data_IF_409880831480
#
_entry.id   IF_409880831480
#
_cell.length_a   1.000
_cell.length_b   1.000
_cell.length_c   1.000
_cell.angle_alpha   90.00
_cell.angle_beta   90.00
_cell.angle_gamma   90.00
#
_symmetry.space_group_name_H-M   'P 1'
#
loop_
_entity.id
_entity.type
_entity.pdbx_description
1 polymer ?
#
# COMPACT_ATOMS: atom_id res chain seq x y z
N UNK A 1 -2.95 -15.14 3.18
CA UNK A 1 -2.78 -14.09 4.26
C UNK A 1 -2.23 -13.79 5.10
N UNK A 2 -1.28 -12.95 4.93
CA UNK A 2 0.11 -11.99 5.65
C UNK A 2 -0.27 -11.22 6.62
N UNK A 3 -0.40 -12.16 8.20
CA UNK A 3 -0.10 -11.25 9.52
C UNK A 3 0.62 -10.56 10.36
N UNK A 4 0.42 -9.77 11.29
CA UNK A 4 1.17 -8.92 12.02
C UNK A 4 1.99 -9.97 12.90
N UNK A 5 1.96 -10.93 12.87
CA UNK A 5 2.82 -12.57 13.81
C UNK A 5 3.63 -13.47 12.40
N UNK A 6 3.67 -13.11 11.44
CA UNK A 6 4.15 -13.39 10.52
C UNK A 6 6.08 -12.82 10.30
N UNK A 7 6.45 -11.62 10.30
CA UNK A 7 7.13 -10.67 10.21
C UNK A 7 7.27 -9.40 11.07
N UNK A 8 8.13 -8.99 11.16
CA UNK A 8 8.36 -7.23 11.71
C UNK A 8 6.83 -6.47 10.98
N UNK A 9 6.22 -5.68 11.99
CA UNK A 9 5.14 -4.57 11.71
C UNK A 9 5.82 -3.75 10.93
N UNK A 10 5.14 -3.14 10.35
CA UNK A 10 5.01 -1.78 9.20
C UNK A 10 5.20 -0.69 10.89
N UNK A 11 5.80 0.43 10.05
CA UNK A 11 6.80 0.57 8.42
C UNK A 11 7.62 -0.54 8.04
N UNK A 12 7.96 -1.44 9.00
CA UNK A 12 8.67 -2.51 7.90
C UNK A 12 8.38 -3.15 6.61
N UNK A 13 9.21 -2.97 5.99
CA UNK A 13 8.51 -3.59 4.17
C UNK A 13 8.26 -5.40 4.73
N UNK A 14 8.88 -6.20 5.18
CA UNK A 14 9.01 -7.36 5.49
C UNK A 14 7.61 -8.20 4.77
N UNK A 15 6.35 -7.33 5.47
CA UNK A 15 5.10 -8.17 5.58
C UNK A 15 4.63 -7.76 4.17
N UNK A 16 4.76 -6.61 3.40
CA UNK A 16 4.90 -6.43 1.59
C UNK A 16 5.32 -7.23 1.17
N UNK A 17 6.52 -7.73 1.17
CA UNK A 17 7.14 -8.36 0.43
C UNK A 17 6.90 -9.94 0.67
N UNK A 18 7.04 -10.32 1.89
CA UNK A 18 6.11 -11.55 2.37
C UNK A 18 4.74 -12.13 1.43
N UNK A 19 4.16 -10.96 1.08
CA UNK A 19 3.07 -10.98 0.57
C UNK A 19 3.49 -11.45 -0.77
N UNK A 20 3.70 -10.51 -1.36
CA UNK A 20 4.38 -10.30 -2.88
C UNK A 20 4.61 -11.46 -3.27
N UNK A 21 6.08 -12.49 -2.45
CA UNK A 21 6.51 -13.32 -2.71
C UNK A 21 5.53 -14.76 -2.85
N UNK A 22 4.40 -14.40 -1.81
CA UNK A 22 3.94 -15.66 -1.53
C UNK A 22 2.90 -15.55 -3.12
N UNK A 23 2.58 -14.56 -3.22
CA UNK A 23 1.53 -14.43 -4.63
C UNK A 23 2.51 -14.57 -5.86
N UNK A 24 3.61 -14.82 -5.88
CA UNK A 24 4.56 -14.83 -6.89
C UNK A 24 4.49 -13.83 -7.80
N UNK A 25 4.27 -12.34 -7.14
CA UNK A 25 4.26 -11.09 -7.73
C UNK A 25 5.27 -10.29 -7.27
N UNK A 26 5.37 -9.01 -7.75
CA UNK A 26 6.75 -7.85 -7.51
C UNK A 26 5.59 -6.52 -7.56
N UNK A 27 6.51 -5.66 -7.28
CA UNK A 27 6.16 -4.45 -7.11
C UNK A 27 5.87 -3.53 -8.24
N UNK A 28 6.18 -3.79 -9.81
CA UNK A 28 5.91 -3.82 -10.96
C UNK A 28 4.10 -4.20 -11.60
N UNK A 29 3.59 -4.99 -10.91
CA UNK A 29 2.96 -6.26 -11.15
C UNK A 29 1.46 -5.95 -10.10
N UNK A 30 2.09 -5.19 -8.78
CA UNK A 30 0.98 -5.17 -7.75
C UNK A 30 1.25 -3.47 -7.39
N UNK A 31 -0.09 -3.35 -6.65
CA UNK A 31 -0.26 -1.84 -5.86
C UNK A 31 -0.38 -2.22 -4.28
N UNK A 32 -0.10 -1.52 -3.83
CA UNK A 32 -0.48 -1.38 -2.19
C UNK A 32 -1.26 -0.44 -1.83
N UNK A 33 -2.50 -0.76 -1.23
CA UNK A 33 -3.11 0.18 -0.83
C UNK A 33 -2.93 -0.01 0.65
N UNK A 34 -3.40 1.66 1.57
CA UNK A 34 -3.31 1.42 2.89
C UNK A 34 -3.85 2.99 2.95
N UNK A 35 -3.90 3.32 4.23
CA UNK A 35 -4.81 4.58 4.76
C UNK A 35 -4.02 5.43 5.57
N UNK A 36 -3.12 4.99 6.23
CA UNK A 36 -2.14 6.26 7.23
C UNK A 36 -0.49 5.93 6.23
N UNK A 37 0.03 6.81 7.42
CA UNK A 37 1.34 7.23 7.14
C UNK A 37 2.13 5.95 6.85
N UNK A 38 2.02 5.01 8.81
CA UNK A 38 2.29 3.90 8.35
C UNK A 38 2.31 2.86 7.07
N UNK A 39 1.55 2.99 6.53
CA UNK A 39 1.41 2.37 5.05
C UNK A 39 1.79 2.83 4.05
N UNK A 40 1.97 4.22 3.90
CA UNK A 40 2.71 5.34 2.90
C UNK A 40 3.86 4.95 3.22
N UNK A 41 5.04 4.61 4.18
CA UNK A 41 5.97 4.46 4.99
C UNK A 41 6.37 2.90 4.50
N UNK A 42 5.27 1.81 4.70
CA UNK A 42 5.89 0.76 4.26
C UNK A 42 5.91 0.27 2.52
N UNK A 43 5.10 1.30 2.34
CA UNK A 43 5.07 1.06 0.85
C UNK A 43 6.58 1.88 -0.01
N UNK A 44 7.26 2.64 0.62
CA UNK A 44 8.28 3.68 0.23
C UNK A 44 9.45 2.84 0.29
N UNK A 45 9.65 1.91 2.14
CA UNK A 45 10.65 1.06 2.25
C UNK A 45 10.63 -0.03 1.59
N UNK A 46 9.02 -0.60 0.68
CA UNK A 46 8.90 -1.66 -0.11
C UNK A 46 9.66 -1.53 -1.28
N UNK A 47 10.09 0.43 -2.12
CA UNK A 47 9.71 0.54 -3.55
C UNK A 47 8.38 0.35 -4.34
N UNK A 48 7.10 0.13 -3.74
CA UNK A 48 5.68 -0.05 -4.27
C UNK A 48 4.98 0.72 -4.47
N UNK A 49 4.63 0.81 -5.55
CA UNK A 49 3.38 2.17 -5.70
C UNK A 49 2.59 2.49 -4.62
N UNK A 50 2.03 2.98 -3.93
CA UNK A 50 1.35 3.64 -2.69
C UNK A 50 -0.13 3.99 -3.43
N UNK A 51 -0.98 3.65 -2.89
CA UNK A 51 -2.63 3.81 -3.03
C UNK A 51 -2.95 4.25 -1.72
N UNK A 52 -3.46 5.63 -1.64
CA UNK A 52 -3.70 6.46 -0.48
C UNK A 52 -5.56 6.03 -0.58
N UNK A 53 -6.26 4.73 0.29
CA UNK A 53 -7.43 5.61 1.35
C UNK A 53 -7.68 6.56 2.22
N UNK A 54 -8.28 7.80 1.42
CA UNK A 54 -8.93 9.03 2.11
C UNK A 54 -9.71 8.81 3.28
N UNK A 55 -10.44 8.01 3.77
CA UNK A 55 -11.67 7.61 4.65
C UNK A 55 -10.70 7.31 5.64
N UNK A 56 -9.88 6.64 5.83
CA UNK A 56 -8.86 5.73 7.15
C UNK A 56 -8.00 6.97 7.83
N UNK A 57 -7.48 5.82 8.74
CA UNK A 57 -6.74 6.27 10.21
C UNK A 57 -5.16 7.45 9.68
N UNK A 58 -5.21 8.11 8.80
CA UNK A 58 -3.87 9.09 8.70
C UNK A 58 -4.54 10.36 9.73
N UNK A 59 -3.52 11.01 10.10
CA UNK A 59 -3.57 12.77 11.09
C UNK A 59 -2.85 13.10 9.90
N UNK A 60 -2.03 13.07 8.89
CA UNK A 60 -1.59 13.84 7.68
C UNK A 60 -2.39 13.97 7.16
N UNK A 61 -1.50 15.19 6.53
CA UNK A 61 -2.64 15.85 5.00
C UNK A 61 -2.22 15.14 3.74
N UNK A 62 -2.65 14.57 3.19
CA UNK A 62 -2.97 13.12 1.72
C UNK A 62 -1.41 14.08 1.12
N UNK A 63 -1.25 14.90 0.59
CA UNK A 63 -0.31 15.75 -0.29
C UNK A 63 0.98 15.26 -0.08
N UNK A 64 1.29 14.70 1.50
CA UNK A 64 2.75 14.42 2.39
C UNK A 64 3.04 13.19 2.36
N UNK A 65 2.35 12.26 1.79
CA UNK A 65 2.27 10.60 2.00
C UNK A 65 2.85 9.78 0.72
N UNK A 66 2.80 10.99 -0.04
CA UNK A 66 3.33 10.63 -1.62
C UNK A 66 2.91 9.03 -2.36
N UNK A 67 1.27 9.40 -2.63
CA UNK A 67 0.36 8.58 -3.31
C UNK A 67 0.70 8.48 -4.34
N UNK A 68 0.31 7.88 -5.54
CA UNK A 68 0.80 8.08 -6.80
C UNK A 68 -0.77 8.26 -6.80
N UNK A 69 -1.83 7.66 -6.07
CA UNK A 69 -3.20 8.52 -6.21
C UNK A 69 -4.16 8.19 -4.74
N UNK A 70 -4.82 8.89 -4.64
CA UNK A 70 -5.88 8.72 -3.53
C UNK A 70 -7.35 9.38 -4.28
N UNK A 71 -8.04 7.91 -2.64
CA UNK A 71 -9.41 7.79 -3.44
C UNK A 71 -10.41 7.16 -1.77
N UNK A 72 -11.28 7.78 -1.89
CA UNK A 72 -12.54 7.70 -1.47
C UNK A 72 -13.49 6.64 -1.32
N UNK A 73 -13.60 6.04 -2.70
CA UNK A 73 -14.39 5.33 -2.83
C UNK A 73 -13.80 3.96 -4.19
N UNK A 74 -13.89 2.90 -3.76
CA UNK A 74 -13.16 1.52 -4.33
C UNK A 74 -13.91 1.59 -6.24
N UNK A 75 -15.14 2.24 -6.16
CA UNK A 75 -15.48 2.44 -7.67
C UNK A 75 -14.67 3.53 -8.09
N UNK A 76 -14.08 4.48 -7.68
CA UNK A 76 -13.26 5.56 -8.32
C UNK A 76 -11.51 4.89 -8.62
N UNK A 77 -11.50 3.36 -8.62
CA UNK A 77 -10.38 3.17 -8.63
C UNK A 77 -10.01 3.10 -10.10
N UNK A 78 -8.73 3.75 -10.67
CA UNK A 78 -8.30 4.17 -11.77
C UNK A 78 -8.67 2.25 -12.34
N UNK A 79 -8.84 2.42 -14.01
CA UNK A 79 -9.07 1.20 -14.82
C UNK A 79 -7.56 0.51 -14.91
N UNK A 80 -6.23 1.19 -14.41
CA UNK A 80 -5.02 0.88 -14.89
C UNK A 80 -4.76 -0.20 -13.31
N UNK A 81 -5.20 0.44 -11.97
CA UNK A 81 -5.05 -0.29 -11.05
C UNK A 81 -5.86 -1.22 -11.04
N UNK A 82 -6.57 -1.67 -11.67
CA UNK A 82 -7.46 -2.66 -11.73
C UNK A 82 -7.13 -3.86 -12.91
N UNK A 83 -6.30 -3.51 -13.14
CA UNK A 83 -6.18 -3.92 -14.66
C UNK A 83 -4.23 -4.91 -14.89
N UNK A 84 -3.94 -4.50 -13.33
CA UNK A 84 -2.29 -5.54 -13.09
C UNK A 84 -2.50 -7.04 -13.04
#
# INVERSE_FOLDING_TARGET
VVGGDAVALKPDPASLRLCLSRLGADTDTAVYVGDSETDAATARAAAAPFALYTQGYRSAPVETLGAAFAFDDFAALPPWALSR
#
